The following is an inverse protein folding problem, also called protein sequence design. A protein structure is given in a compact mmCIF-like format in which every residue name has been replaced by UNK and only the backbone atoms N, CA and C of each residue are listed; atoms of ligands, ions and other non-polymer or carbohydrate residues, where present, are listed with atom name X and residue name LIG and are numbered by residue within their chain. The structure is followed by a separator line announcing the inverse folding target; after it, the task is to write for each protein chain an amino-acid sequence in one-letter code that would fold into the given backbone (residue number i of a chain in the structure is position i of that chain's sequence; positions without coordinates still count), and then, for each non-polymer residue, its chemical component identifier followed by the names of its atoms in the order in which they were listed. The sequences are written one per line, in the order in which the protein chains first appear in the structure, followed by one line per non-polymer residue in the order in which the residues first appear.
data_IF_618789860373
#
_entry.id   IF_618789860373
#
_cell.length_a   1.000
_cell.length_b   1.000
_cell.length_c   1.000
_cell.angle_alpha   90.00
_cell.angle_beta   90.00
_cell.angle_gamma   90.00
#
_symmetry.space_group_name_H-M   'P 1'
#
loop_
_entity.id
_entity.type
_entity.pdbx_description
1 polymer ?
#
# COMPACT_ATOMS: atom_id res chain seq x y z
N UNK A 1 30.23 15.19 20.10
CA UNK A 1 30.56 15.21 18.75
C UNK A 1 30.50 14.07 18.16
N UNK A 2 31.32 12.74 18.48
CA UNK A 2 30.53 11.13 18.01
C UNK A 2 29.72 10.87 17.76
N UNK A 3 29.18 11.06 19.65
CA UNK A 3 27.42 10.06 19.74
C UNK A 3 26.29 11.36 18.73
N UNK A 4 26.51 12.59 18.76
CA UNK A 4 25.80 13.70 18.00
C UNK A 4 25.84 13.51 16.48
N UNK A 5 26.99 13.20 16.00
CA UNK A 5 26.80 12.84 14.22
C UNK A 5 26.07 11.35 14.49
N UNK A 6 26.53 10.55 14.75
CA UNK A 6 25.65 9.12 15.30
C UNK A 6 24.62 9.16 15.84
N UNK A 7 23.71 9.84 16.20
CA UNK A 7 21.93 10.38 16.69
C UNK A 7 21.85 10.92 14.93
N UNK A 8 22.46 11.95 14.95
CA UNK A 8 21.56 12.51 13.61
C UNK A 8 21.94 11.73 12.13
N UNK A 9 22.53 10.66 12.19
CA UNK A 9 22.96 9.81 11.10
C UNK A 9 21.63 8.76 11.18
N UNK A 10 21.16 8.28 12.40
CA UNK A 10 19.98 7.26 12.66
C UNK A 10 18.75 8.04 12.46
N UNK A 11 18.70 9.62 12.92
CA UNK A 11 17.46 10.19 12.30
C UNK A 11 17.30 10.62 11.12
N UNK A 12 18.40 10.72 10.21
CA UNK A 12 18.51 10.95 8.89
C UNK A 12 17.59 9.63 8.25
N UNK A 13 18.00 8.39 8.69
CA UNK A 13 17.64 6.71 8.38
C UNK A 13 16.14 6.47 8.45
N UNK A 14 16.02 6.98 9.37
CA UNK A 14 14.59 7.25 9.74
C UNK A 14 13.35 8.10 8.98
N UNK A 15 13.84 9.15 8.95
CA UNK A 15 13.28 9.99 8.09
C UNK A 15 13.13 9.51 6.51
N UNK A 16 13.98 8.74 6.36
CA UNK A 16 13.85 8.46 4.54
C UNK A 16 13.12 7.30 4.52
N UNK A 17 13.13 6.39 5.75
CA UNK A 17 12.01 4.96 5.80
C UNK A 17 10.55 5.36 6.16
N UNK A 18 10.57 6.82 6.64
CA UNK A 18 9.10 7.09 6.80
C UNK A 18 8.60 8.00 5.64
N UNK A 19 9.31 8.28 4.89
CA UNK A 19 8.90 9.12 3.53
C UNK A 19 8.42 8.30 2.43
N UNK A 20 9.90 7.33 2.42
CA UNK A 20 9.93 5.75 1.37
C UNK A 20 7.46 5.24 1.88
N UNK A 21 7.49 4.92 3.61
CA UNK A 21 6.16 4.68 4.07
C UNK A 21 5.15 5.36 2.98
N UNK A 22 5.34 6.39 3.58
CA UNK A 22 4.29 7.50 2.87
C UNK A 22 3.93 7.78 1.66
N UNK A 23 5.15 7.99 0.74
CA UNK A 23 4.48 7.76 -0.59
C UNK A 23 4.15 6.63 -1.15
N UNK A 24 4.17 5.24 -0.58
CA UNK A 24 3.69 3.88 -0.90
C UNK A 24 2.79 3.61 -0.10
N UNK A 25 2.17 4.33 1.06
CA UNK A 25 0.94 4.00 1.87
C UNK A 25 -0.43 5.09 0.79
N UNK A 26 0.22 5.68 -0.49
CA UNK A 26 -1.10 6.95 -0.82
C UNK A 26 -1.14 5.46 -1.55
N UNK A 27 -1.07 4.40 -2.02
CA UNK A 27 -1.11 3.43 -3.66
C UNK A 27 -2.29 2.36 -2.75
N UNK A 28 -2.90 2.49 -2.01
CA UNK A 28 -4.12 1.39 -1.35
C UNK A 28 -5.44 1.98 -1.15
N UNK A 29 -5.67 3.25 -1.79
CA UNK A 29 -6.86 3.61 -1.42
C UNK A 29 -7.58 2.94 -3.11
N UNK A 30 -8.47 1.63 -2.65
CA UNK A 30 -9.14 1.26 -3.45
C UNK A 30 -10.27 2.14 -3.92
N UNK A 31 -10.29 2.63 -5.41
CA UNK A 31 -11.49 3.74 -5.90
C UNK A 31 -12.67 2.64 -6.14
N UNK A 32 -13.14 3.88 -6.30
CA UNK A 32 -15.19 3.26 -6.30
C UNK A 32 -14.97 2.26 -7.45
N UNK A 33 -14.34 2.68 -8.58
CA UNK A 33 -14.71 1.38 -10.11
C UNK A 33 -13.52 0.22 -9.22
N UNK A 34 -12.95 -0.02 -8.10
CA UNK A 34 -11.89 -1.36 -7.98
C UNK A 34 -13.01 -2.05 -7.57
N UNK A 35 -13.97 -1.36 -6.04
CA UNK A 35 -14.43 -2.02 -5.39
C UNK A 35 -15.91 -2.58 -6.38
N UNK A 36 -15.80 -1.37 -6.83
CA UNK A 36 -17.18 -1.90 -8.11
C UNK A 36 -17.12 -3.46 -8.89
N UNK A 37 -15.80 -3.63 -9.23
CA UNK A 37 -15.04 -4.21 -10.29
C UNK A 37 -14.96 -6.00 -9.65
N UNK A 38 -14.95 -5.66 -7.78
CA UNK A 38 -14.95 -6.54 -6.93
C UNK A 38 -16.10 -7.35 -6.44
N UNK A 39 -17.09 -6.50 -6.33
CA UNK A 39 -18.52 -6.75 -6.38
C UNK A 39 -19.17 -7.82 -7.86
N UNK A 40 -19.01 -7.03 -8.70
CA UNK A 40 -19.25 -8.15 -10.26
C UNK A 40 -18.75 -8.93 -10.38
N UNK A 41 -17.52 -9.28 -9.56
CA UNK A 41 -16.68 -10.56 -9.55
C UNK A 41 -17.51 -11.39 -8.66
N UNK A 42 -17.72 -10.84 -7.13
CA UNK A 42 -18.63 -11.80 -6.53
C UNK A 42 -19.34 -12.38 -6.50
N UNK A 43 -20.74 -11.44 -8.09
CA UNK A 43 -21.86 -11.74 -8.30
C UNK A 43 -21.43 -13.22 -9.54
N UNK A 44 -20.63 -12.56 -9.90
CA UNK A 44 -20.41 -13.65 -11.32
C UNK A 44 -20.07 -15.09 -10.49
N UNK A 45 -18.94 -15.14 -9.55
CA UNK A 45 -18.55 -16.52 -8.77
C UNK A 45 -20.01 -16.81 -8.32
N UNK A 46 -20.62 -16.22 -7.57
CA UNK A 46 -22.36 -16.89 -7.19
C UNK A 46 -23.04 -17.48 -8.09
N UNK A 47 -22.93 -16.84 -9.61
CA UNK A 47 -24.00 -17.46 -10.30
C UNK A 47 -23.04 -18.66 -10.97
N UNK A 48 -21.83 -19.05 -10.73
CA UNK A 48 -21.43 -19.80 -11.47
C UNK A 48 -20.59 -19.46 -12.73
N UNK A 49 -20.54 -17.59 -13.35
CA UNK A 49 -20.20 -17.56 -14.59
C UNK A 49 -18.66 -17.21 -14.65
N UNK A 50 -17.80 -17.62 -13.08
CA UNK A 50 -16.42 -17.47 -13.40
C UNK A 50 -16.12 -18.46 -14.11
N UNK A 51 -14.83 -18.20 -15.13
CA UNK A 51 -13.89 -19.61 -16.01
C UNK A 51 -13.35 -19.63 -14.91
N UNK A 52 -12.96 -20.71 -14.81
CA UNK A 52 -11.50 -21.51 -14.26
C UNK A 52 -10.44 -20.98 -15.61
N UNK A 53 -9.51 -20.70 -15.19
CA UNK A 53 -8.47 -20.54 -15.92
C UNK A 53 -7.66 -21.81 -16.22
#
# INVERSE_FOLDING_TARGET
MENEELIISKLDVLKQEIDFIKKHLIDVTLTQDDVKSLCEAEEDLKKGRTKRL
#
